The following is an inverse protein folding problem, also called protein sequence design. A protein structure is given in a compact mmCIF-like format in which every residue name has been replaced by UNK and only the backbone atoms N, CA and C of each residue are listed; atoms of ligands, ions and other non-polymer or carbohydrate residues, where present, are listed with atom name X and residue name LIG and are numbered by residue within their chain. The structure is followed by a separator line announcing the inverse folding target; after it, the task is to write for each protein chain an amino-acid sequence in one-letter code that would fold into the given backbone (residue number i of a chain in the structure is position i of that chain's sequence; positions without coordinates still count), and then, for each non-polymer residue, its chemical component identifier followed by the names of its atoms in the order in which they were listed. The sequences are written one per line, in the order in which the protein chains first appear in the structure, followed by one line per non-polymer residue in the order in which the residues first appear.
data_IF_505789134796
#
_entry.id   IF_505789134796
#
_cell.length_a   1.000
_cell.length_b   1.000
_cell.length_c   1.000
_cell.angle_alpha   90.00
_cell.angle_beta   90.00
_cell.angle_gamma   90.00
#
_symmetry.space_group_name_H-M   'P 1'
#
loop_
_entity.id
_entity.type
_entity.pdbx_description
1 polymer ?
#
# COMPACT_ATOMS: atom_id res chain seq x y z
N UNK A 1 3.15 -6.94 2.34
CA UNK A 1 2.87 -5.27 2.64
C UNK A 1 4.06 -4.78 2.51
N UNK A 2 3.80 -3.69 1.91
CA UNK A 2 4.64 -2.67 1.39
C UNK A 2 4.96 -1.42 2.30
N UNK A 3 5.83 -0.79 3.03
CA UNK A 3 5.60 0.96 3.30
C UNK A 3 6.58 1.47 2.73
N UNK A 4 6.05 2.34 2.10
CA UNK A 4 7.03 3.07 1.26
C UNK A 4 7.37 4.81 2.19
N UNK A 5 8.50 4.98 1.53
CA UNK A 5 8.67 5.94 2.20
C UNK A 5 9.58 7.30 1.67
N UNK A 6 9.18 8.21 1.79
CA UNK A 6 9.56 9.36 0.56
C UNK A 6 10.87 9.88 1.35
N UNK A 7 12.18 9.73 0.68
CA UNK A 7 13.87 10.55 1.64
C UNK A 7 13.02 11.79 1.67
N UNK A 8 13.80 12.54 2.85
CA UNK A 8 13.65 14.44 3.37
C UNK A 8 13.97 14.84 2.10
N UNK A 9 15.16 14.61 1.64
CA UNK A 9 15.76 15.59 0.68
C UNK A 9 14.30 16.54 -0.44
N UNK A 10 13.60 15.05 -1.09
CA UNK A 10 12.64 15.17 -1.94
C UNK A 10 11.44 16.17 -0.81
N UNK A 11 10.82 17.45 -1.49
CA UNK A 11 10.12 18.19 -0.99
C UNK A 11 8.40 17.80 -1.28
N UNK A 12 8.49 16.73 -2.42
CA UNK A 12 7.50 16.23 -3.37
C UNK A 12 7.66 15.13 -3.45
N UNK A 13 6.14 13.98 -3.51
CA UNK A 13 6.49 12.38 -4.37
C UNK A 13 7.22 12.39 -4.97
N UNK A 14 6.90 13.41 -6.46
CA UNK A 14 7.07 13.37 -7.77
C UNK A 14 8.65 13.53 -7.90
N UNK A 15 9.15 14.32 -7.61
CA UNK A 15 10.33 14.69 -7.73
C UNK A 15 11.36 13.10 -7.11
N UNK A 16 11.61 12.85 -5.59
CA UNK A 16 11.70 11.55 -5.40
C UNK A 16 11.63 10.39 -6.09
N UNK A 17 10.14 10.00 -6.76
CA UNK A 17 10.61 9.17 -7.78
C UNK A 17 11.34 9.44 -8.83
N UNK A 18 12.01 10.22 -9.22
CA UNK A 18 12.67 10.64 -10.43
C UNK A 18 14.63 9.96 -9.83
N UNK A 19 14.71 10.38 -8.86
CA UNK A 19 15.65 9.86 -7.91
C UNK A 19 16.14 8.24 -7.35
N UNK A 20 16.90 7.44 -7.93
CA UNK A 20 16.99 6.21 -7.72
C UNK A 20 17.00 5.64 -5.84
N UNK A 21 17.24 6.99 -5.00
CA UNK A 21 17.75 6.98 -3.61
C UNK A 21 16.59 7.13 -2.94
N UNK A 22 15.50 8.13 -4.22
CA UNK A 22 14.55 8.72 -3.04
C UNK A 22 12.95 7.81 -2.45
N UNK A 23 13.01 6.70 -2.86
CA UNK A 23 12.13 6.17 -2.33
C UNK A 23 12.78 5.14 -1.31
N UNK A 24 12.68 4.60 -0.05
CA UNK A 24 13.01 3.60 0.66
C UNK A 24 11.53 2.57 0.93
N UNK A 25 11.81 1.43 0.74
CA UNK A 25 10.72 0.39 0.97
C UNK A 25 10.94 -0.56 1.99
N UNK A 26 10.23 -0.66 3.15
CA UNK A 26 9.77 -2.13 3.97
C UNK A 26 8.88 -3.05 3.06
N UNK A 27 9.89 -4.02 2.75
CA UNK A 27 9.00 -5.42 2.46
C UNK A 27 8.30 -6.27 3.70
N UNK A 28 7.26 -6.46 4.23
CA UNK A 28 6.93 -7.72 4.88
C UNK A 28 6.41 -9.23 4.30
N UNK A 29 6.76 -9.90 4.44
CA UNK A 29 6.09 -10.86 4.42
C UNK A 29 5.22 -11.34 5.22
N UNK A 30 3.77 -11.71 5.27
CA UNK A 30 3.12 -12.81 5.81
C UNK A 30 3.04 -13.83 6.04
N UNK A 31 2.53 -14.81 6.62
CA UNK A 31 2.59 -16.15 6.25
C UNK A 31 0.96 -16.77 7.12
N UNK A 32 0.34 -17.29 6.85
CA UNK A 32 -0.87 -18.08 7.16
C UNK A 32 -0.85 -18.60 8.81
N UNK A 33 -1.37 -18.18 10.20
CA UNK A 33 -1.45 -18.49 11.14
C UNK A 33 -2.51 -18.26 11.86
N UNK A 34 -1.83 -17.62 13.16
CA UNK A 34 -2.89 -17.19 14.50
C UNK A 34 -3.33 -15.88 13.90
N UNK A 35 -4.99 -15.20 14.12
CA UNK A 35 -5.02 -13.85 13.91
C UNK A 35 -4.07 -12.88 14.55
N UNK A 36 -3.38 -12.12 13.70
CA UNK A 36 -3.06 -10.91 14.19
C UNK A 36 -3.93 -9.56 14.94
N UNK A 37 -3.72 -9.16 15.73
CA UNK A 37 -4.79 -8.21 17.14
C UNK A 37 -4.46 -7.00 15.87
N UNK A 38 -3.52 -6.35 15.64
CA UNK A 38 -3.06 -5.08 14.68
C UNK A 38 -3.82 -5.31 13.13
N UNK A 39 -4.02 -6.05 12.61
CA UNK A 39 -4.18 -6.24 11.47
C UNK A 39 -5.55 -6.35 11.23
N UNK A 40 -6.44 -6.37 12.35
CA UNK A 40 -7.71 -6.44 11.79
C UNK A 40 -8.73 -5.51 11.70
N UNK A 41 -8.27 -4.50 12.13
CA UNK A 41 -8.31 -3.12 12.01
C UNK A 41 -8.41 -2.43 10.44
N UNK A 42 -7.35 -3.38 9.95
CA UNK A 42 -7.41 -2.67 8.50
C UNK A 42 -8.04 -3.66 7.40
N UNK A 43 -8.42 -5.00 7.97
CA UNK A 43 -9.11 -5.48 7.22
C UNK A 43 -11.12 -5.06 7.34
N UNK A 44 -11.34 -4.78 8.83
CA UNK A 44 -12.73 -3.84 8.98
C UNK A 44 -12.79 -2.71 8.22
N UNK A 45 -11.68 -2.04 7.75
CA UNK A 45 -11.92 -0.93 7.09
C UNK A 45 -12.13 -1.14 5.28
N UNK A 46 -11.47 -2.64 4.97
CA UNK A 46 -11.44 -2.46 3.43
C UNK A 46 -12.98 -2.48 3.08
N UNK A 47 -13.64 -2.86 4.02
CA UNK A 47 -15.40 -2.59 3.38
C UNK A 47 -15.84 -1.39 2.82
N UNK A 48 -15.30 -0.15 3.26
CA UNK A 48 -15.19 0.99 3.05
C UNK A 48 -14.86 1.60 1.86
N UNK A 49 -14.17 0.79 1.04
CA UNK A 49 -13.74 1.52 -0.10
C UNK A 49 -14.17 0.43 -1.17
N UNK A 50 -14.91 0.87 -1.94
CA UNK A 50 -15.69 0.40 -3.48
C UNK A 50 -14.72 -0.02 -4.17
N UNK A 51 -13.88 -0.84 -3.78
CA UNK A 51 -12.96 -1.49 -4.73
C UNK A 51 -13.77 -2.90 -6.21
N UNK A 52 -13.79 -2.21 -7.10
CA UNK A 52 -14.84 -2.48 -7.99
C UNK A 52 -15.78 -2.92 -8.10
N UNK A 53 -16.97 -1.85 -8.95
CA UNK A 53 -17.64 -2.33 -10.17
C UNK A 53 -17.07 -2.24 -11.48
N UNK A 54 -16.43 -3.86 -11.49
CA UNK A 54 -16.13 -4.01 -13.00
C UNK A 54 -16.74 -3.64 -13.92
N UNK A 55 -16.20 -2.42 -14.65
CA UNK A 55 -16.65 -2.07 -15.62
C UNK A 55 -16.74 -3.25 -16.85
N UNK A 56 -17.77 -4.09 -16.70
CA UNK A 56 -18.03 -5.09 -18.00
C UNK A 56 -18.56 -4.93 -19.42
N UNK A 57 -17.49 -3.74 -20.04
CA UNK A 57 -17.74 -3.71 -21.37
C UNK A 57 -18.55 -4.58 -21.84
N UNK A 58 -19.98 -5.30 -22.25
CA UNK A 58 -20.46 -6.45 -23.08
C UNK A 58 -20.00 -5.89 -24.39
N UNK A 59 -19.18 -6.14 -25.38
CA UNK A 59 -19.27 -6.03 -26.58
C UNK A 59 -20.09 -6.86 -27.32
#
# INVERSE_FOLDING_TARGET
MHLVHKSVRHNKIQTALEDPTGLAVLGIFAKVGNHHPYFQAIIDNLRLLDIGKRDVRVS
#
